data_IF_053318170067
#
_entry.id   IF_053318170067
#
_cell.length_a   1.000
_cell.length_b   1.000
_cell.length_c   1.000
_cell.angle_alpha   90.00
_cell.angle_beta   90.00
_cell.angle_gamma   90.00
#
_symmetry.space_group_name_H-M   'P 1'
#
loop_
_entity.id
_entity.type
_entity.pdbx_description
1 polymer ?
#
# COMPACT_ATOMS: atom_id res chain seq x y z
N UNK A 1 -58.11 -36.63 15.48
CA UNK A 1 -56.73 -36.07 15.36
C UNK A 1 -56.81 -35.44 14.36
N UNK A 2 -56.36 -34.09 15.12
CA UNK A 2 -56.15 -33.16 13.69
C UNK A 2 -55.06 -33.19 12.71
N UNK A 3 -55.45 -33.07 11.66
CA UNK A 3 -54.52 -33.45 10.43
C UNK A 3 -54.52 -32.24 9.36
N UNK A 4 -53.76 -31.09 9.27
CA UNK A 4 -54.15 -30.17 8.75
C UNK A 4 -53.60 -30.49 7.28
N UNK A 5 -54.10 -29.66 6.54
CA UNK A 5 -53.90 -29.68 4.64
C UNK A 5 -52.55 -29.14 4.59
N UNK A 6 -51.60 -29.61 3.58
CA UNK A 6 -50.76 -28.79 2.07
C UNK A 6 -51.15 -27.87 2.00
N UNK A 7 -50.92 -26.57 1.63
CA UNK A 7 -51.13 -25.83 0.98
C UNK A 7 -49.40 -25.09 0.38
N UNK A 8 -49.80 -25.06 -1.29
CA UNK A 8 -49.32 -24.33 -2.09
C UNK A 8 -48.38 -23.64 -2.11
N UNK A 9 -46.87 -24.52 -2.77
CA UNK A 9 -46.22 -23.60 -2.93
C UNK A 9 -46.16 -23.00 -4.26
N UNK A 10 -46.19 -21.71 -4.44
CA UNK A 10 -45.97 -20.53 -5.46
C UNK A 10 -45.13 -20.26 -6.31
N UNK A 11 -45.15 -21.26 -7.42
CA UNK A 11 -43.80 -21.10 -8.35
C UNK A 11 -43.54 -19.63 -9.40
N UNK A 12 -44.70 -18.74 -8.95
CA UNK A 12 -44.69 -17.80 -9.87
C UNK A 12 -44.05 -16.58 -9.46
N UNK A 13 -43.29 -16.71 -8.61
CA UNK A 13 -42.62 -15.56 -7.84
C UNK A 13 -40.99 -15.09 -8.08
N UNK A 14 -40.45 -16.00 -8.90
CA UNK A 14 -39.11 -15.55 -9.27
C UNK A 14 -38.50 -14.92 -10.69
N UNK A 15 -39.74 -14.50 -11.66
CA UNK A 15 -39.45 -14.72 -13.12
C UNK A 15 -39.74 -12.73 -13.43
N UNK A 16 -39.90 -12.30 -12.47
CA UNK A 16 -40.31 -10.59 -12.60
C UNK A 16 -39.63 -10.11 -11.74
N UNK A 17 -38.28 -9.99 -11.39
CA UNK A 17 -37.27 -8.78 -10.65
C UNK A 17 -36.21 -8.61 -11.51
N UNK A 18 -36.24 -9.15 -12.90
CA UNK A 18 -34.90 -8.83 -13.48
C UNK A 18 -34.57 -7.86 -14.41
N UNK A 19 -36.01 -7.35 -15.08
CA UNK A 19 -36.25 -6.74 -15.59
C UNK A 19 -36.39 -4.47 -15.51
N UNK A 20 -36.74 -4.48 -14.27
CA UNK A 20 -36.67 -2.94 -14.09
C UNK A 20 -35.96 -2.26 -13.35
N UNK A 21 -34.57 -2.92 -13.19
CA UNK A 21 -33.10 -1.95 -12.81
C UNK A 21 -32.13 -2.14 -14.00
N UNK A 22 -32.49 -1.81 -15.09
CA UNK A 22 -32.10 -1.08 -15.99
C UNK A 22 -32.95 -0.11 -16.50
N UNK A 23 -32.55 1.18 -16.89
CA UNK A 23 -33.15 2.19 -17.34
C UNK A 23 -33.70 3.45 -16.44
N UNK A 24 -33.36 4.85 -16.09
CA UNK A 24 -33.65 6.20 -16.06
C UNK A 24 -33.38 6.87 -14.37
N UNK A 25 -32.01 7.16 -14.70
CA UNK A 25 -31.82 8.53 -14.34
C UNK A 25 -31.08 9.43 -15.28
N UNK A 26 -30.32 9.73 -16.49
CA UNK A 26 -30.66 10.85 -17.01
C UNK A 26 -29.90 12.05 -16.11
N UNK A 27 -28.92 12.57 -16.45
CA UNK A 27 -28.92 13.69 -17.17
C UNK A 27 -27.76 14.58 -17.11
N UNK A 28 -27.75 14.46 -18.24
CA UNK A 28 -25.84 15.93 -18.48
C UNK A 28 -26.13 17.47 -18.51
N UNK A 29 -25.46 17.88 -17.38
CA UNK A 29 -25.70 19.24 -17.21
C UNK A 29 -24.21 19.37 -17.17
N UNK A 30 -22.88 19.82 -18.15
CA UNK A 30 -21.93 20.50 -18.06
C UNK A 30 -21.24 21.18 -16.61
N UNK A 31 -20.38 20.09 -16.16
CA UNK A 31 -18.97 20.75 -15.48
C UNK A 31 -18.35 19.92 -16.45
N UNK A 32 -17.05 20.88 -17.16
CA UNK A 32 -15.89 20.48 -17.06
C UNK A 32 -15.08 19.66 -16.68
N UNK A 33 -14.17 18.46 -16.84
CA UNK A 33 -12.93 18.05 -16.15
C UNK A 33 -12.07 18.63 -15.83
N UNK A 34 -12.25 19.99 -15.66
CA UNK A 34 -11.02 20.60 -14.86
C UNK A 34 -10.58 19.44 -13.37
N UNK A 35 -10.49 18.41 -13.70
CA UNK A 35 -9.76 17.43 -13.20
C UNK A 35 -8.21 18.17 -13.28
N UNK A 36 -8.04 19.24 -12.14
CA UNK A 36 -7.09 19.70 -11.13
C UNK A 36 -5.89 18.64 -11.46
N UNK A 37 -4.45 19.28 -12.17
CA UNK A 37 -3.66 18.60 -11.93
C UNK A 37 -2.95 18.31 -10.29
N UNK A 38 -3.50 17.42 -10.31
CA UNK A 38 -3.10 17.15 -8.70
C UNK A 38 -1.49 17.24 -8.52
N UNK A 39 -1.33 18.68 -8.67
CA UNK A 39 -0.06 19.13 -8.16
C UNK A 39 0.13 18.65 -6.64
N UNK A 40 0.12 17.24 -6.24
CA UNK A 40 0.62 16.12 -5.01
C UNK A 40 2.06 17.06 -5.05
N UNK A 41 2.79 18.26 -4.44
CA UNK A 41 3.90 18.36 -4.97
C UNK A 41 4.42 18.00 -3.49
N UNK A 42 5.09 17.05 -3.85
CA UNK A 42 6.41 16.57 -3.37
C UNK A 42 6.54 16.36 -1.22
N UNK A 43 5.15 15.51 -0.92
CA UNK A 43 4.78 15.53 0.42
C UNK A 43 4.05 13.84 -0.15
N UNK A 44 4.98 12.97 -0.27
CA UNK A 44 4.60 11.95 -0.20
C UNK A 44 5.28 12.10 1.71
N UNK A 45 4.26 11.61 2.35
CA UNK A 45 4.18 11.70 3.84
C UNK A 45 5.21 10.08 4.06
N UNK A 46 5.57 10.92 5.53
CA UNK A 46 6.64 9.98 6.03
C UNK A 46 5.93 8.40 6.11
N UNK A 47 4.76 8.39 6.82
CA UNK A 47 3.95 7.46 6.54
C UNK A 47 3.27 6.74 5.21
N UNK A 48 3.74 7.41 4.28
CA UNK A 48 3.91 7.06 2.92
C UNK A 48 4.75 5.87 1.95
N UNK A 49 5.96 6.67 2.77
CA UNK A 49 7.03 5.75 2.60
C UNK A 49 7.78 4.97 3.40
N UNK A 50 7.13 4.64 4.69
CA UNK A 50 7.15 3.70 5.35
C UNK A 50 6.17 2.47 4.75
N UNK A 51 5.18 3.07 4.54
CA UNK A 51 4.33 2.02 4.03
C UNK A 51 4.92 1.24 2.63
N UNK A 52 4.99 2.24 1.84
CA UNK A 52 5.81 1.59 0.00
C UNK A 52 7.17 0.77 0.98
N UNK A 53 8.15 1.50 1.92
CA UNK A 53 8.96 0.16 2.19
C UNK A 53 9.03 -1.22 2.96
N UNK A 54 7.86 -1.12 3.44
CA UNK A 54 7.07 -2.73 3.87
C UNK A 54 6.34 -3.48 2.80
N UNK A 55 6.12 -2.69 1.79
CA UNK A 55 5.20 -3.48 0.82
C UNK A 55 6.04 -3.77 -0.29
N UNK A 56 7.24 -3.41 -0.53
CA UNK A 56 8.55 -4.18 -1.52
C UNK A 56 9.56 -4.67 -0.78
N UNK A 57 9.62 -4.67 0.44
CA UNK A 57 10.54 -5.88 1.45
C UNK A 57 10.24 -7.13 1.26
N UNK A 58 11.55 -7.96 1.06
CA UNK A 58 11.33 -9.19 1.06
C UNK A 58 11.97 -9.94 2.20
N UNK A 59 11.82 -9.57 3.56
CA UNK A 59 11.28 -10.01 4.83
C UNK A 59 10.43 -10.61 4.98
N UNK A 60 9.91 -11.83 5.86
CA UNK A 60 8.59 -12.27 5.98
C UNK A 60 8.25 -11.20 7.33
N UNK A 61 7.41 -10.57 7.03
CA UNK A 61 6.56 -9.87 8.32
C UNK A 61 7.19 -8.46 8.71
N UNK A 62 8.02 -7.74 7.55
CA UNK A 62 8.47 -6.31 7.64
C UNK A 62 8.30 -5.62 8.62
N UNK A 63 9.31 -4.70 9.41
CA UNK A 63 8.47 -3.89 10.42
C UNK A 63 10.06 -3.33 10.29
N UNK A 64 9.60 -1.65 10.42
CA UNK A 64 10.32 -0.87 10.47
C UNK A 64 10.81 -0.20 11.80
N UNK A 65 12.45 -0.21 11.66
CA UNK A 65 12.80 0.11 13.14
C UNK A 65 13.74 1.31 13.04
N UNK A 66 14.13 2.22 14.09
CA UNK A 66 14.95 2.75 14.31
C UNK A 66 14.12 4.19 13.78
N UNK A 67 15.04 5.06 13.46
CA UNK A 67 14.83 6.91 13.41
C UNK A 67 14.64 6.65 11.46
N UNK A 68 13.54 7.47 11.31
CA UNK A 68 13.80 7.60 9.51
C UNK A 68 14.86 8.83 9.43
N UNK A 69 16.00 8.79 8.35
CA UNK A 69 16.63 9.22 8.04
C UNK A 69 15.87 10.18 7.12
N UNK A 70 15.55 11.56 7.32
CA UNK A 70 14.60 12.23 6.13
C UNK A 70 15.63 13.36 5.65
N UNK A 71 16.04 13.25 4.53
CA UNK A 71 16.36 14.53 3.81
C UNK A 71 15.81 15.29 2.47
N UNK A 72 15.88 16.01 2.01
CA UNK A 72 15.27 16.85 0.78
C UNK A 72 15.27 15.34 -0.53
N UNK A 73 16.62 15.15 -0.59
CA UNK A 73 16.87 14.27 -1.51
C UNK A 73 16.61 12.49 -1.41
N UNK A 74 16.79 12.21 -0.27
CA UNK A 74 16.49 10.77 0.22
C UNK A 74 15.84 10.73 1.41
N UNK A 75 15.36 9.53 1.35
CA UNK A 75 14.83 9.06 2.84
C UNK A 75 15.84 7.23 3.11
N UNK A 76 15.78 7.34 4.29
CA UNK A 76 16.67 6.02 4.39
C UNK A 76 15.65 5.53 5.48
N UNK A 77 14.91 3.99 5.40
CA UNK A 77 13.91 3.29 6.48
C UNK A 77 14.71 1.71 6.78
N UNK A 78 15.09 1.64 7.95
CA UNK A 78 15.58 0.33 7.82
C UNK A 78 14.51 -0.49 8.62
N UNK A 79 14.27 -1.78 7.81
CA UNK A 79 13.26 -2.80 7.90
C UNK A 79 14.19 -4.25 8.78
N UNK A 80 13.50 -4.55 9.27
CA UNK A 80 13.40 -6.47 9.59
C UNK A 80 12.51 -7.02 10.25
N UNK A 81 12.64 -8.67 10.08
CA UNK A 81 11.64 -9.68 10.54
C UNK A 81 10.90 -9.42 12.05
N UNK A 82 9.76 -9.38 12.10
CA UNK A 82 9.07 -8.81 13.16
C UNK A 82 9.71 -10.16 14.35
N UNK A 83 10.34 -9.69 15.54
CA UNK A 83 10.08 -10.47 16.73
C UNK A 83 11.73 -11.07 16.19
N UNK A 84 12.49 -10.79 15.63
CA UNK A 84 14.23 -11.28 15.28
C UNK A 84 15.22 -10.52 15.42
N UNK A 85 16.48 -11.06 15.60
CA UNK A 85 17.52 -10.09 16.01
C UNK A 85 18.07 -9.79 14.79
N UNK A 86 18.51 -8.75 14.46
CA UNK A 86 19.05 -8.11 13.21
C UNK A 86 20.09 -8.75 12.17
N UNK A 87 20.30 -10.10 11.95
CA UNK A 87 20.79 -10.56 11.10
C UNK A 87 19.95 -10.68 9.93
N UNK A 88 18.77 -10.61 9.68
CA UNK A 88 18.45 -10.23 8.37
C UNK A 88 17.59 -9.33 8.72
N UNK A 89 17.83 -8.42 8.09
CA UNK A 89 17.55 -6.51 8.31
C UNK A 89 17.56 -6.11 6.72
N UNK A 90 16.66 -4.86 6.36
CA UNK A 90 16.71 -4.65 4.97
C UNK A 90 16.46 -3.06 5.11
N UNK A 91 17.69 -2.51 4.52
CA UNK A 91 17.73 -0.63 4.31
C UNK A 91 16.80 -0.28 2.83
N UNK A 92 15.54 0.00 3.37
CA UNK A 92 15.00 1.06 2.30
C UNK A 92 15.02 2.56 2.11
N UNK A 93 15.44 2.43 0.30
CA UNK A 93 16.53 3.93 0.14
C UNK A 93 15.32 4.64 -0.48
N UNK A 94 14.78 5.81 -0.74
CA UNK A 94 13.44 6.14 -1.37
C UNK A 94 14.77 7.29 -2.01
N UNK A 95 14.25 7.65 -3.34
CA UNK A 95 15.18 9.24 -3.83
C UNK A 95 13.90 9.75 -4.37
N UNK A 96 14.04 11.01 -3.35
CA UNK A 96 12.40 11.72 -3.80
C UNK A 96 12.36 12.40 -5.27
N UNK A 97 13.68 12.39 -5.90
CA UNK A 97 14.27 12.88 -7.27
C UNK A 97 13.78 11.87 -7.76
N UNK A 98 14.27 11.03 -8.18
CA UNK A 98 13.59 10.09 -9.38
C UNK A 98 12.07 9.31 -9.11
N UNK A 99 11.69 9.50 -7.70
CA UNK A 99 10.98 8.87 -6.87
C UNK A 99 11.23 6.78 -7.11
N UNK A 100 12.08 6.69 -7.14
CA UNK A 100 12.47 5.24 -6.77
C UNK A 100 12.67 4.67 -5.63
N UNK A 101 12.38 3.27 -5.17
CA UNK A 101 12.77 3.07 -4.10
C UNK A 101 13.36 1.74 -4.21
N UNK A 102 14.71 1.51 -3.29
CA UNK A 102 15.41 0.21 -3.25
C UNK A 102 15.36 -0.50 -2.09
N UNK A 103 15.20 -1.82 -2.18
CA UNK A 103 15.68 -2.48 -1.15
C UNK A 103 17.09 -3.11 -1.02
N UNK A 104 17.58 -2.77 -0.28
CA UNK A 104 19.51 -3.17 0.04
C UNK A 104 19.64 -4.23 1.64
N UNK A 105 19.71 -5.94 1.40
CA UNK A 105 20.06 -6.07 2.63
C UNK A 105 20.90 -5.97 3.53
N UNK A 106 20.69 -5.52 4.89
CA UNK A 106 21.96 -5.24 5.57
C UNK A 106 23.02 -5.78 5.28
N UNK A 107 23.24 -6.99 5.53
CA UNK A 107 24.45 -7.98 5.14
C UNK A 107 24.82 -7.73 3.84
N UNK A 108 24.56 -7.24 2.80
CA UNK A 108 25.07 -6.95 1.79
C UNK A 108 26.08 -5.32 1.71
N UNK A 109 25.41 -4.43 3.13
CA UNK A 109 26.17 -3.68 3.28
C UNK A 109 27.88 -3.13 3.41
N UNK A 110 28.57 -3.21 2.94
CA UNK A 110 30.02 -3.23 3.30
C UNK A 110 30.37 -1.97 3.46
N UNK A 111 30.69 -1.89 4.97
CA UNK A 111 31.42 -0.56 5.15
C UNK A 111 32.53 -0.72 4.49
N UNK A 112 33.22 0.47 3.71
CA UNK A 112 34.84 0.78 3.99
C UNK A 112 35.15 1.19 5.10
N UNK A 113 36.09 0.52 5.15
CA UNK A 113 37.27 0.52 6.16
C UNK A 113 38.08 1.98 6.16
N UNK A 114 37.87 3.11 6.75
CA UNK A 114 38.60 4.64 6.26
C UNK A 114 40.36 3.50 7.12
N UNK A 115 41.15 3.83 6.00
CA UNK A 115 42.94 3.57 6.78
C UNK A 115 43.13 4.34 7.48
N UNK A 116 42.64 4.39 9.34
CA UNK A 116 43.55 5.68 9.89
C UNK A 116 44.94 5.37 9.66
N UNK A 117 45.54 6.71 9.11
CA UNK A 117 46.65 6.82 8.97
C UNK A 117 47.41 7.19 10.68
N UNK A 118 48.24 6.25 10.58
CA UNK A 118 49.27 6.52 11.23
C UNK A 118 49.93 7.52 11.68
N UNK A 119 50.19 8.38 12.70
CA UNK A 119 51.06 9.26 12.69
C UNK A 119 52.29 9.50 12.94
#
# INVERSE_FOLDING_TARGET
MKISPLSHLNIRSILMTFVVLQTILVSACCMSPSVRMSMISGQQSLANYQKDCLEKSRLDHPTAVGEIINTPHYALITLQRAGLNIKAGEMCIINKTSHSIEITAIDDLQFLTIPTEAK
#
